data_IF_090826769910
#
_entry.id   IF_090826769910
#
_cell.length_a   1.000
_cell.length_b   1.000
_cell.length_c   1.000
_cell.angle_alpha   90.00
_cell.angle_beta   90.00
_cell.angle_gamma   90.00
#
_symmetry.space_group_name_H-M   'P 1'
#
loop_
_entity.id
_entity.type
_entity.pdbx_description
1 polymer ?
#
# COMPACT_ATOMS: atom_id res chain seq x y z
N UNK A 1 -43.42 6.13 37.69
CA UNK A 1 -42.59 5.44 36.64
C UNK A 1 -42.49 6.41 35.33
N UNK A 2 -40.88 6.67 35.37
CA UNK A 2 -40.08 7.40 34.36
C UNK A 2 -39.80 6.48 33.45
N UNK A 3 -40.10 6.75 32.53
CA UNK A 3 -39.86 6.04 31.30
C UNK A 3 -38.66 5.65 31.13
N UNK A 4 -37.83 4.31 31.43
CA UNK A 4 -37.11 3.91 30.98
C UNK A 4 -36.13 4.54 29.72
N UNK A 5 -35.51 5.61 29.80
CA UNK A 5 -34.30 5.79 28.71
C UNK A 5 -33.57 4.18 27.95
N UNK A 6 -34.13 4.05 27.03
CA UNK A 6 -34.09 2.65 26.29
C UNK A 6 -32.06 3.20 25.98
N UNK A 7 -31.21 3.08 26.67
CA UNK A 7 -29.83 3.29 26.64
C UNK A 7 -29.34 2.74 24.94
N UNK A 8 -29.20 3.81 24.23
CA UNK A 8 -29.11 3.39 22.71
C UNK A 8 -27.25 2.48 23.16
N UNK A 9 -27.36 1.38 22.50
CA UNK A 9 -26.16 0.61 22.41
C UNK A 9 -24.91 1.25 21.02
N UNK A 10 -23.80 1.62 21.76
CA UNK A 10 -22.74 1.21 21.10
C UNK A 10 -22.72 0.49 19.56
N UNK A 11 -23.50 0.71 19.09
CA UNK A 11 -22.92 0.22 17.54
C UNK A 11 -23.40 1.28 16.14
N UNK A 12 -23.06 1.71 15.66
CA UNK A 12 -23.72 2.46 14.24
C UNK A 12 -22.89 1.75 12.79
N UNK A 13 -24.33 1.38 11.90
CA UNK A 13 -23.50 1.02 10.43
C UNK A 13 -23.63 2.72 9.98
N UNK A 14 -22.62 2.23 9.07
CA UNK A 14 -22.15 3.59 7.84
C UNK A 14 -23.25 3.07 6.89
N UNK A 15 -23.76 4.04 5.87
CA UNK A 15 -24.19 4.04 4.92
C UNK A 15 -23.97 3.16 4.16
N UNK A 16 -25.19 2.41 3.39
CA UNK A 16 -24.74 1.42 2.09
C UNK A 16 -23.42 1.70 1.21
N UNK A 17 -22.86 0.81 0.77
CA UNK A 17 -21.86 0.82 0.02
C UNK A 17 -21.94 1.39 -1.42
N UNK A 18 -23.12 1.04 -1.74
CA UNK A 18 -23.65 1.26 -3.00
C UNK A 18 -23.87 2.81 -3.44
N UNK A 19 -24.42 3.54 -2.24
CA UNK A 19 -24.68 4.93 -2.45
C UNK A 19 -23.53 5.44 -2.30
N UNK A 20 -22.42 5.09 -2.19
CA UNK A 20 -21.23 5.58 -2.44
C UNK A 20 -20.53 6.61 -3.70
N UNK A 21 -20.08 7.67 -3.39
CA UNK A 21 -20.42 8.50 -5.30
C UNK A 21 -19.02 8.34 -5.24
N UNK A 22 -18.75 8.42 -6.70
CA UNK A 22 -16.82 8.51 -6.99
C UNK A 22 -16.34 7.27 -7.15
N UNK A 23 -16.72 6.00 -6.82
CA UNK A 23 -16.45 4.37 -6.68
C UNK A 23 -16.14 3.74 -7.87
N UNK A 24 -14.84 3.52 -8.22
CA UNK A 24 -14.43 2.87 -9.40
C UNK A 24 -15.00 1.32 -9.53
N UNK A 25 -13.59 0.74 -10.66
CA UNK A 25 -13.27 -0.27 -10.23
C UNK A 25 -13.15 -1.26 -8.71
N UNK A 26 -13.14 -2.26 -8.43
CA UNK A 26 -13.14 -2.54 -6.95
C UNK A 26 -12.16 -3.66 -7.73
N UNK A 27 -11.08 -4.01 -8.57
CA UNK A 27 -10.14 -5.01 -8.54
C UNK A 27 -8.96 -4.07 -9.53
N UNK A 28 -7.75 -4.92 -8.45
CA UNK A 28 -6.40 -3.89 -9.04
C UNK A 28 -6.39 -3.60 -10.48
N UNK A 29 -6.22 -4.39 -11.51
CA UNK A 29 -6.41 -4.50 -12.62
C UNK A 29 -7.47 -3.70 -13.14
N UNK A 30 -8.94 -3.82 -12.59
CA UNK A 30 -9.91 -3.30 -12.99
C UNK A 30 -9.60 -1.45 -13.07
N UNK A 31 -8.87 -1.03 -11.73
CA UNK A 31 -8.34 -0.19 -11.07
C UNK A 31 -7.68 0.54 -12.15
N UNK A 32 -6.25 -0.20 -12.31
CA UNK A 32 -5.13 0.62 -13.25
C UNK A 32 -5.60 1.06 -14.82
N UNK A 33 -6.50 0.18 -15.16
CA UNK A 33 -7.03 0.34 -16.50
C UNK A 33 -8.28 1.40 -16.48
N UNK A 34 -8.95 1.57 -15.52
CA UNK A 34 -9.43 2.58 -15.75
C UNK A 34 -9.17 4.08 -15.22
N UNK A 35 -7.66 3.95 -14.48
CA UNK A 35 -6.89 5.48 -14.53
C UNK A 35 -6.09 5.65 -15.87
N UNK A 36 -5.26 4.17 -16.42
CA UNK A 36 -4.83 4.63 -18.11
C UNK A 36 -6.13 5.21 -19.08
N UNK A 37 -7.31 4.97 -18.90
CA UNK A 37 -8.27 5.12 -19.66
C UNK A 37 -8.89 6.67 -19.42
N UNK A 38 -8.64 7.15 -17.65
CA UNK A 38 -9.46 8.40 -17.52
C UNK A 38 -8.17 9.42 -18.09
N UNK A 39 -7.13 8.98 -17.69
CA UNK A 39 -5.90 10.30 -17.66
C UNK A 39 -4.84 9.92 -18.53
N UNK A 40 -4.58 8.55 -19.30
CA UNK A 40 -3.84 8.71 -20.36
C UNK A 40 -2.65 9.32 -20.71
N UNK A 41 -2.27 10.36 -21.41
CA UNK A 41 -0.76 11.06 -21.46
C UNK A 41 -0.80 11.68 -20.33
N UNK A 42 -1.42 12.00 -19.55
CA UNK A 42 -0.85 12.93 -18.13
C UNK A 42 0.02 12.22 -17.76
N UNK A 43 1.31 12.69 -16.87
CA UNK A 43 2.38 12.32 -15.87
C UNK A 43 1.68 11.55 -14.90
N UNK A 44 2.15 10.09 -14.82
CA UNK A 44 1.39 9.51 -13.69
C UNK A 44 2.95 8.78 -12.13
N UNK A 45 4.08 8.93 -13.07
CA UNK A 45 5.15 9.06 -12.17
C UNK A 45 6.41 9.76 -13.03
N UNK A 46 6.89 10.00 -11.70
CA UNK A 46 8.40 11.11 -12.23
C UNK A 46 9.45 9.81 -10.65
N UNK A 47 10.28 10.10 -11.85
CA UNK A 47 11.92 9.30 -11.24
C UNK A 47 13.20 9.51 -11.50
N UNK A 48 13.74 10.00 -10.74
CA UNK A 48 15.13 10.10 -10.91
C UNK A 48 16.34 8.54 -10.34
N UNK A 49 16.75 7.96 -11.59
CA UNK A 49 17.38 6.85 -11.53
C UNK A 49 18.54 6.86 -10.66
N UNK A 50 19.19 5.80 -10.47
CA UNK A 50 20.68 5.66 -9.81
C UNK A 50 21.79 6.37 -10.37
N UNK A 51 21.35 6.45 -12.13
CA UNK A 51 22.38 7.67 -12.96
C UNK A 51 22.16 8.71 -13.02
N UNK A 52 21.43 9.10 -12.25
CA UNK A 52 20.62 10.29 -12.06
C UNK A 52 19.72 10.70 -13.08
N UNK A 53 19.62 10.23 -13.94
CA UNK A 53 18.21 10.29 -14.99
C UNK A 53 17.06 10.78 -14.29
N UNK A 54 16.27 12.09 -14.92
CA UNK A 54 15.03 11.44 -14.69
C UNK A 54 14.16 10.97 -15.75
N UNK A 55 13.16 9.78 -15.33
CA UNK A 55 12.35 9.39 -16.27
C UNK A 55 10.89 9.30 -15.70
N UNK A 56 10.39 9.76 -16.42
CA UNK A 56 8.87 9.53 -16.45
C UNK A 56 8.45 8.90 -16.96
N UNK A 57 6.55 8.68 -17.12
CA UNK A 57 5.67 7.35 -17.29
C UNK A 57 4.58 8.32 -16.75
N UNK A 58 3.45 8.33 -18.37
CA UNK A 58 1.84 8.74 -18.15
C UNK A 58 1.45 7.52 -17.81
N UNK A 59 -0.09 7.92 -17.41
CA UNK A 59 -0.83 6.73 -16.93
C UNK A 59 -0.82 5.60 -18.19
N UNK A 60 -1.06 6.04 -19.36
CA UNK A 60 -0.75 4.51 -20.42
C UNK A 60 0.17 4.35 -19.98
N UNK A 61 1.37 4.32 -20.44
CA UNK A 61 3.14 4.48 -20.07
C UNK A 61 3.05 3.47 -19.09
N UNK A 62 2.69 3.57 -18.15
CA UNK A 62 2.66 2.83 -16.82
C UNK A 62 1.33 1.51 -16.69
N UNK A 63 0.40 1.60 -17.68
CA UNK A 63 -0.32 0.55 -17.65
C UNK A 63 0.68 -0.36 -18.53
N UNK A 64 0.78 -0.12 -19.57
CA UNK A 64 1.84 -0.82 -20.50
C UNK A 64 3.35 -1.49 -19.86
N UNK A 65 3.50 -0.71 -18.84
CA UNK A 65 4.68 -1.81 -18.09
C UNK A 65 4.29 -2.33 -17.19
N UNK A 66 3.18 -2.38 -16.84
CA UNK A 66 2.29 -3.14 -15.93
C UNK A 66 1.64 -4.68 -16.71
N UNK A 67 1.40 -4.10 -17.67
CA UNK A 67 0.92 -5.41 -18.70
C UNK A 67 2.35 -6.18 -19.11
N UNK A 68 3.54 -5.42 -19.34
CA UNK A 68 5.04 -6.24 -19.54
C UNK A 68 5.49 -7.23 -18.60
N UNK A 69 5.24 -7.05 -17.19
CA UNK A 69 5.35 -7.60 -16.40
C UNK A 69 4.20 -8.50 -16.29
N UNK A 70 3.03 -8.23 -16.12
CA UNK A 70 1.90 -9.28 -16.39
C UNK A 70 2.16 -10.43 -16.87
N UNK A 71 2.63 -10.38 -18.31
CA UNK A 71 3.36 -11.13 -19.70
C UNK A 71 4.29 -12.09 -19.15
N UNK A 72 5.26 -11.41 -18.43
CA UNK A 72 6.38 -12.03 -18.23
C UNK A 72 6.17 -12.79 -16.72
N UNK A 73 5.21 -12.69 -15.94
CA UNK A 73 4.44 -13.48 -15.01
C UNK A 73 4.23 -14.55 -15.33
N UNK A 74 3.08 -14.55 -16.48
CA UNK A 74 2.14 -15.37 -17.40
C UNK A 74 3.34 -16.38 -17.85
N UNK A 75 4.57 -15.86 -18.28
CA UNK A 75 5.44 -16.92 -19.11
C UNK A 75 6.17 -17.75 -17.85
N UNK A 76 6.44 -17.23 -17.00
CA UNK A 76 7.19 -17.82 -15.92
C UNK A 76 6.30 -19.12 -15.14
N UNK A 77 4.95 -19.11 -15.51
CA UNK A 77 4.39 -20.14 -14.89
C UNK A 77 2.98 -19.74 -13.85
N UNK A 78 2.96 -18.63 -13.37
CA UNK A 78 2.49 -17.25 -12.31
C UNK A 78 0.88 -17.49 -12.97
N UNK A 79 0.26 -18.17 -12.08
CA UNK A 79 -1.47 -18.48 -12.23
C UNK A 79 -2.41 -17.63 -10.93
N UNK A 80 -3.50 -17.88 -10.48
CA UNK A 80 -4.09 -17.16 -9.60
C UNK A 80 -3.54 -18.08 -8.30
N UNK A 81 -3.45 -16.71 -7.55
CA UNK A 81 -2.85 -17.12 -5.93
C UNK A 81 -1.48 -17.38 -6.16
N UNK A 82 -0.64 -17.50 -7.32
CA UNK A 82 1.05 -17.43 -7.11
C UNK A 82 1.23 -16.18 -6.28
N UNK A 83 2.12 -16.42 -5.46
CA UNK A 83 2.89 -15.06 -4.50
C UNK A 83 3.98 -14.67 -5.23
N UNK A 84 3.76 -13.18 -5.56
CA UNK A 84 5.22 -12.39 -6.15
C UNK A 84 5.56 -11.74 -5.14
N UNK A 85 6.76 -11.83 -4.39
CA UNK A 85 7.58 -10.89 -3.47
C UNK A 85 8.12 -9.93 -4.18
N UNK A 86 7.54 -8.32 -3.57
CA UNK A 86 8.49 -7.28 -3.94
C UNK A 86 9.30 -6.65 -2.70
N UNK A 87 10.10 -7.02 -3.09
CA UNK A 87 11.78 -6.87 -2.25
C UNK A 87 12.31 -5.40 -2.85
N UNK A 88 11.64 -4.40 -3.17
CA UNK A 88 12.08 -3.23 -4.02
C UNK A 88 11.50 -1.80 -3.13
N UNK A 89 12.61 -1.22 -2.92
CA UNK A 89 11.71 0.39 -2.39
C UNK A 89 10.82 1.06 -3.41
N UNK A 90 10.69 2.68 -3.09
CA UNK A 90 9.96 3.11 -3.87
C UNK A 90 10.12 4.02 -5.31
N UNK A 91 10.45 2.43 -6.11
CA UNK A 91 10.52 2.69 -7.83
C UNK A 91 9.73 2.86 -8.22
N UNK A 92 9.58 2.97 -9.87
CA UNK A 92 8.26 2.71 -11.07
C UNK A 92 8.08 1.33 -11.12
N UNK A 93 9.18 0.17 -10.98
CA UNK A 93 9.19 -1.42 -10.87
C UNK A 93 8.32 -1.87 -10.40
N UNK A 94 8.19 -1.43 -8.75
CA UNK A 94 7.17 -1.67 -7.62
C UNK A 94 5.69 -1.90 -7.89
N UNK A 95 5.66 -0.69 -8.25
CA UNK A 95 4.10 -0.05 -9.03
C UNK A 95 3.89 -1.14 -10.09
N UNK A 96 5.00 -1.79 -11.56
CA UNK A 96 4.92 -2.25 -12.24
C UNK A 96 4.84 -4.01 -11.82
N UNK A 97 5.55 -4.09 -11.22
CA UNK A 97 5.43 -5.42 -9.98
C UNK A 97 4.31 -5.98 -9.10
N UNK A 98 3.48 -4.75 -8.55
CA UNK A 98 2.27 -5.39 -8.07
C UNK A 98 0.58 -5.01 -9.10
N UNK A 99 0.95 -4.39 -9.76
CA UNK A 99 -0.20 -4.09 -10.99
C UNK A 99 -0.34 -5.31 -11.68
N UNK A 100 1.37 -5.46 -12.43
CA UNK A 100 1.47 -6.84 -13.10
C UNK A 100 1.13 -7.87 -12.86
N UNK A 101 1.24 -8.21 -11.51
CA UNK A 101 0.91 -9.47 -10.93
C UNK A 101 -0.25 -9.36 -10.54
N UNK A 102 -0.95 -8.30 -10.34
CA UNK A 102 -2.59 -8.99 -9.83
C UNK A 102 -3.48 -8.69 -11.63
N UNK A 103 -2.78 -8.46 -12.48
CA UNK A 103 -3.36 -8.71 -14.05
C UNK A 103 -2.77 -10.15 -14.18
N UNK A 104 -1.85 -10.84 -14.00
CA UNK A 104 -1.30 -12.32 -13.85
C UNK A 104 -2.22 -13.14 -13.37
N UNK A 105 -3.52 -12.89 -11.96
CA UNK A 105 -4.00 -12.91 -11.04
C UNK A 105 -3.27 -13.51 -9.93
N UNK A 106 -2.45 -13.28 -9.86
CA UNK A 106 -0.86 -13.11 -9.01
C UNK A 106 -1.46 -12.61 -7.49
N UNK A 107 -0.59 -12.50 -5.98
CA UNK A 107 -1.08 -12.21 -5.09
C UNK A 107 0.61 -11.26 -4.89
N UNK A 108 0.06 -10.21 -4.60
CA UNK A 108 1.62 -9.55 -4.14
C UNK A 108 1.86 -9.19 -2.65
N UNK A 109 3.17 -9.61 -2.44
CA UNK A 109 3.46 -9.82 -0.68
C UNK A 109 4.80 -8.58 -1.01
N UNK A 110 4.09 -7.33 -0.60
CA UNK A 110 4.78 -6.00 -0.14
C UNK A 110 5.96 -6.51 1.15
N UNK A 111 7.31 -6.83 1.03
CA UNK A 111 8.18 -6.98 1.50
C UNK A 111 9.20 -5.83 2.33
N UNK A 112 9.18 -5.79 3.41
CA UNK A 112 9.58 -4.57 3.61
C UNK A 112 11.23 -4.46 3.72
N UNK A 113 11.66 -3.21 3.23
CA UNK A 113 13.21 -2.61 2.63
C UNK A 113 14.45 -2.49 3.54
N UNK A 114 13.63 -2.47 4.75
CA UNK A 114 14.00 -2.64 6.00
C UNK A 114 14.54 -3.72 7.35
N UNK A 115 13.90 -4.98 6.61
CA UNK A 115 13.98 -6.06 7.16
C UNK A 115 15.57 -6.49 7.16
N UNK A 116 15.63 -7.06 8.88
CA UNK A 116 17.16 -8.12 8.43
C UNK A 116 16.70 -9.29 8.06
N UNK A 117 17.61 -9.48 7.73
CA UNK A 117 18.21 -10.77 7.40
C UNK A 117 16.92 -12.03 8.12
N UNK A 118 16.95 -12.35 9.28
CA UNK A 118 16.02 -13.07 10.08
C UNK A 118 14.73 -12.72 9.76
N UNK A 119 14.05 -11.53 9.86
CA UNK A 119 12.80 -11.06 9.58
C UNK A 119 12.66 -11.38 7.85
N UNK A 120 13.15 -10.91 7.21
CA UNK A 120 13.51 -10.95 5.61
C UNK A 120 13.22 -12.91 5.42
N UNK A 121 13.84 -13.53 6.04
CA UNK A 121 13.47 -14.97 6.25
C UNK A 121 12.40 -15.23 6.44
N UNK A 122 11.61 -15.09 7.32
CA UNK A 122 10.66 -15.52 8.42
C UNK A 122 9.69 -15.27 6.67
N UNK A 123 9.77 -13.48 6.20
CA UNK A 123 8.68 -13.27 5.79
C UNK A 123 8.70 -13.78 5.05
N UNK A 124 9.57 -14.63 3.88
CA UNK A 124 9.82 -15.90 2.74
C UNK A 124 8.87 -16.29 3.00
N UNK A 125 9.40 -17.14 4.42
CA UNK A 125 8.71 -18.85 4.52
C UNK A 125 7.53 -18.63 4.97
N UNK A 126 6.86 -17.44 5.35
CA UNK A 126 5.66 -17.48 5.42
C UNK A 126 4.84 -16.97 4.87
N UNK A 127 4.72 -16.06 3.31
CA UNK A 127 3.91 -16.09 2.53
C UNK A 127 4.49 -16.95 1.18
N UNK A 128 4.81 -18.19 1.74
CA UNK A 128 5.12 -18.78 -0.01
C UNK A 128 5.17 -18.33 -0.94
N UNK A 129 6.42 -17.31 -0.86
CA UNK A 129 6.58 -16.54 -2.14
C UNK A 129 7.46 -17.37 -3.03
N UNK A 130 6.64 -17.40 -4.14
CA UNK A 130 7.21 -18.34 -5.42
C UNK A 130 8.24 -17.66 -6.51
N UNK A 131 7.73 -16.74 -6.80
CA UNK A 131 8.63 -15.45 -7.52
C UNK A 131 8.87 -14.06 -6.91
N UNK A 132 10.57 -14.43 -6.45
CA UNK A 132 11.12 -12.88 -5.74
C UNK A 132 11.48 -11.61 -6.68
N UNK A 133 10.88 -10.37 -6.75
CA UNK A 133 11.57 -9.27 -7.47
C UNK A 133 12.24 -8.69 -6.41
N UNK A 134 13.33 -8.22 -6.66
CA UNK A 134 14.45 -7.43 -5.89
C UNK A 134 15.28 -6.55 -6.12
N UNK A 135 15.84 -5.79 -5.55
CA UNK A 135 16.84 -4.65 -5.98
C UNK A 135 17.64 -5.21 -5.01
N UNK A 136 19.12 -4.80 -5.94
CA UNK A 136 20.08 -5.38 -5.23
C UNK A 136 20.66 -4.84 -3.69
N UNK A 137 19.91 -3.83 -3.17
CA UNK A 137 20.07 -3.82 -1.86
C UNK A 137 19.60 -2.47 -1.95
N UNK A 138 18.98 -1.50 -0.93
CA UNK A 138 18.57 -0.26 -0.03
C UNK A 138 19.38 0.31 1.04
N UNK A 139 19.86 1.40 1.06
CA UNK A 139 20.35 2.06 1.82
C UNK A 139 21.76 1.39 2.30
N UNK A 140 21.82 0.44 3.44
CA UNK A 140 22.74 -0.25 3.89
C UNK A 140 22.28 -1.30 3.78
N UNK A 141 21.39 -2.31 3.36
CA UNK A 141 20.94 -3.43 3.45
C UNK A 141 21.47 -4.31 1.53
N UNK A 142 21.98 -5.27 1.62
CA UNK A 142 22.53 -5.75 0.43
C UNK A 142 21.77 -7.05 0.29
N UNK A 143 20.61 -7.21 -0.05
CA UNK A 143 19.77 -8.20 -0.60
C UNK A 143 20.07 -9.35 -0.90
N UNK A 144 21.59 -8.62 -2.21
CA UNK A 144 21.93 -9.71 -2.77
C UNK A 144 22.87 -10.95 -2.06
N UNK A 145 23.20 -10.12 -1.12
CA UNK A 145 24.31 -11.25 0.20
C UNK A 145 23.26 -12.03 1.11
N UNK A 146 22.09 -11.32 1.43
CA UNK A 146 20.96 -11.83 1.65
C UNK A 146 20.80 -12.90 1.55
N UNK A 147 20.00 -13.08 0.18
CA UNK A 147 19.21 -13.83 -0.28
C UNK A 147 20.31 -14.83 -0.90
N UNK A 148 21.18 -15.06 -1.14
CA UNK A 148 22.46 -16.06 -1.20
C UNK A 148 22.46 -16.70 0.22
N UNK A 149 22.48 -16.03 1.42
CA UNK A 149 22.60 -16.56 2.54
C UNK A 149 21.46 -17.12 3.17
N UNK A 150 20.01 -16.72 2.86
CA UNK A 150 18.89 -17.78 3.03
C UNK A 150 18.72 -18.48 2.24
N UNK A 151 19.36 -18.57 0.83
CA UNK A 151 18.79 -19.57 -0.31
C UNK A 151 20.17 -20.14 -0.81
N UNK A 152 21.79 -20.24 -0.43
CA UNK A 152 22.53 -21.18 -1.31
C UNK A 152 22.61 -21.93 -2.06
N UNK A 153 21.32 -22.73 -2.59
CA UNK A 153 21.34 -23.40 -3.75
C UNK A 153 21.17 -22.20 -5.05
N UNK A 154 20.58 -21.19 -4.98
CA UNK A 154 20.69 -20.06 -6.03
C UNK A 154 21.25 -19.91 -6.68
N UNK A 155 22.71 -20.06 -6.17
CA UNK A 155 24.18 -20.01 -6.71
C UNK A 155 24.41 -20.76 -8.02
N UNK A 156 23.80 -22.00 -7.97
CA UNK A 156 23.39 -23.28 -9.04
C UNK A 156 22.15 -23.71 -9.96
N UNK A 157 21.58 -22.20 -9.68
CA UNK A 157 19.94 -23.06 -10.16
C UNK A 157 19.80 -22.34 -11.02
N UNK A 158 18.96 -22.79 -12.01
CA UNK A 158 18.53 -22.11 -13.20
C UNK A 158 17.32 -21.13 -12.55
N UNK A 159 17.07 -20.30 -13.26
CA UNK A 159 15.67 -19.34 -12.77
C UNK A 159 14.74 -20.24 -13.40
N UNK A 160 13.60 -20.77 -12.42
CA UNK A 160 12.44 -21.20 -12.48
C UNK A 160 12.63 -22.77 -12.01
N UNK A 161 13.76 -23.05 -11.46
CA UNK A 161 14.35 -24.73 -11.53
C UNK A 161 14.60 -24.83 -10.12
N UNK A 162 14.61 -23.49 -9.19
CA UNK A 162 15.43 -23.44 -7.68
C UNK A 162 14.05 -24.04 -6.96
N UNK A 163 14.98 -25.02 -6.25
CA UNK A 163 14.47 -25.94 -4.99
C UNK A 163 15.26 -25.56 -3.32
N UNK A 164 14.61 -25.59 -2.41
CA UNK A 164 15.34 -25.38 -1.22
C UNK A 164 13.91 -25.36 0.05
N UNK A 165 14.76 -26.70 1.08
CA UNK A 165 14.01 -27.06 1.88
C UNK A 165 13.28 -26.11 2.54
N UNK A 166 13.83 -24.79 3.43
CA UNK A 166 13.89 -23.87 4.00
C UNK A 166 12.62 -22.94 3.34
N UNK A 167 12.49 -22.64 1.84
CA UNK A 167 11.80 -22.10 1.14
C UNK A 167 11.28 -22.75 -0.22
N UNK A 168 10.50 -23.46 0.18
CA UNK A 168 10.17 -24.68 -1.23
C UNK A 168 9.42 -24.37 -2.04
N UNK A 169 8.55 -23.03 -1.99
CA UNK A 169 7.96 -22.57 -2.64
C UNK A 169 8.51 -21.19 -3.51
N UNK A 170 9.59 -21.21 -3.17
CA UNK A 170 10.84 -19.88 -4.08
C UNK A 170 11.02 -20.62 -5.40
N UNK A 171 10.88 -20.06 -6.48
CA UNK A 171 11.61 -21.20 -8.03
C UNK A 171 12.09 -19.97 -8.59
N UNK A 172 12.26 -18.59 -8.47
CA UNK A 172 13.05 -17.67 -8.82
C UNK A 172 12.97 -16.46 -8.18
N UNK A 173 14.39 -16.04 -8.65
CA UNK A 173 14.84 -14.27 -8.02
C UNK A 173 14.91 -13.60 -9.19
N UNK A 174 14.68 -12.53 -9.33
CA UNK A 174 14.61 -11.17 -10.59
C UNK A 174 15.22 -10.29 -9.56
N UNK A 175 16.11 -9.71 -10.19
CA UNK A 175 16.86 -8.50 -9.29
C UNK A 175 16.92 -7.26 -10.69
N UNK A 176 16.60 -6.70 -10.28
CA UNK A 176 16.48 -5.34 -10.49
C UNK A 176 17.43 -4.69 -11.05
N UNK A 177 18.70 -4.80 -10.75
CA UNK A 177 19.63 -3.82 -10.49
C UNK A 177 20.95 -5.14 -11.08
N UNK A 178 20.63 -7.00 -11.36
CA UNK A 178 21.82 -7.19 -11.47
C UNK A 178 22.70 -7.05 -12.73
N UNK A 179 24.17 -7.38 -13.00
CA UNK A 179 24.91 -7.85 -14.21
C UNK A 179 23.98 -9.08 -14.58
N UNK A 180 23.60 -8.89 -16.26
CA UNK A 180 23.57 -10.21 -16.57
C UNK A 180 23.82 -11.59 -17.11
N UNK A 181 25.01 -11.33 -15.74
CA UNK A 181 25.73 -12.76 -15.85
C UNK A 181 25.97 -13.35 -14.40
N UNK A 182 24.79 -12.71 -13.29
CA UNK A 182 25.16 -13.44 -12.01
C UNK A 182 24.21 -14.67 -11.90
N UNK A 183 24.96 -15.93 -11.48
CA UNK A 183 24.63 -17.22 -11.40
C UNK A 183 23.17 -17.14 -10.66
N UNK A 184 22.05 -17.87 -10.57
CA UNK A 184 21.15 -17.67 -10.19
C UNK A 184 20.09 -17.11 -9.78
N UNK A 185 20.90 -15.30 -10.22
CA UNK A 185 19.89 -14.61 -10.16
C UNK A 185 19.70 -14.08 -11.87
N UNK A 186 18.26 -13.79 -11.90
CA UNK A 186 17.58 -13.61 -13.31
C UNK A 186 17.49 -12.19 -13.65
N UNK A 187 17.86 -11.38 -14.13
CA UNK A 187 18.07 -10.03 -14.91
C UNK A 187 16.66 -9.39 -15.23
N UNK A 188 16.29 -8.30 -14.76
CA UNK A 188 14.91 -7.90 -14.80
C UNK A 188 14.86 -7.57 -16.86
N UNK A 189 16.02 -7.05 -17.49
CA UNK A 189 15.29 -7.28 -18.85
C UNK A 189 15.34 -8.56 -19.17
N UNK A 190 15.67 -10.06 -19.04
CA UNK A 190 15.41 -11.00 -19.20
C UNK A 190 14.11 -11.65 -18.87
N UNK A 191 13.72 -11.44 -18.14
CA UNK A 191 12.91 -11.80 -17.08
C UNK A 191 11.58 -11.20 -18.20
N UNK A 192 11.50 -9.93 -18.19
CA UNK A 192 10.79 -8.79 -18.98
C UNK A 192 10.28 -9.53 -20.22
N UNK A 193 11.93 -10.16 -20.73
CA UNK A 193 11.46 -10.94 -22.46
C UNK A 193 11.03 -11.97 -22.65
N UNK A 194 10.61 -12.99 -21.15
CA UNK A 194 10.07 -14.09 -20.88
C UNK A 194 8.71 -13.91 -21.89
N UNK A 195 7.74 -12.55 -21.16
CA UNK A 195 6.65 -12.26 -21.83
C UNK A 195 6.57 -11.93 -23.16
N UNK A 196 7.33 -11.59 -24.27
CA UNK A 196 7.12 -11.53 -25.47
C UNK A 196 6.16 -12.34 -26.43
N UNK A 197 6.06 -13.62 -26.20
CA UNK A 197 4.90 -14.48 -26.50
C UNK A 197 3.77 -14.24 -26.19
N UNK A 198 3.26 -13.80 -25.22
CA UNK A 198 2.54 -14.13 -24.24
C UNK A 198 1.01 -12.79 -25.14
N UNK A 199 -0.07 -13.15 -25.97
CA UNK A 199 -0.78 -12.16 -26.18
C UNK A 199 -1.19 -11.03 -25.31
N UNK A 200 -1.46 -10.43 -25.50
CA UNK A 200 -2.06 -9.40 -24.92
C UNK A 200 -3.42 -9.84 -24.48
N UNK A 201 -4.59 -10.16 -25.41
CA UNK A 201 -5.32 -10.63 -24.99
C UNK A 201 -5.83 -12.26 -23.92
N UNK A 202 -4.68 -12.47 -23.65
CA UNK A 202 -4.58 -13.20 -22.39
C UNK A 202 -4.58 -13.07 -20.97
N UNK A 203 -3.71 -11.59 -21.07
CA UNK A 203 -3.29 -11.06 -20.46
C UNK A 203 -4.60 -10.46 -19.66
N UNK A 204 -5.65 -9.81 -20.82
CA UNK A 204 -6.67 -9.02 -20.62
C UNK A 204 -7.82 -10.09 -19.93
N UNK A 205 -7.88 -11.22 -20.83
CA UNK A 205 -9.23 -12.47 -20.22
C UNK A 205 -8.80 -12.54 -18.33
N UNK A 206 -7.24 -12.95 -18.33
CA UNK A 206 -6.85 -13.39 -16.87
C UNK A 206 -7.26 -12.20 -16.09
N UNK A 207 -7.12 -10.60 -16.23
CA UNK A 207 -7.17 -9.42 -15.33
C UNK A 207 -8.66 -9.55 -15.20
N UNK A 208 -9.68 -9.71 -16.29
CA UNK A 208 -11.09 -9.96 -16.04
C UNK A 208 -11.42 -11.09 -15.31
N UNK A 209 -10.81 -11.71 -14.97
CA UNK A 209 -11.43 -13.14 -14.49
C UNK A 209 -11.60 -12.84 -12.53
N UNK A 210 -10.45 -11.92 -12.19
CA UNK A 210 -10.68 -11.38 -10.79
C UNK A 210 -11.51 -11.06 -10.27
N UNK A 211 -11.84 -11.14 -9.07
CA UNK A 211 -13.09 -10.91 -8.46
C UNK A 211 -12.84 -9.98 -7.38
N UNK A 212 -13.56 -8.75 -7.06
CA UNK A 212 -13.32 -7.74 -5.77
C UNK A 212 -13.11 -8.62 -4.48
N UNK A 213 -13.71 -9.59 -3.84
CA UNK A 213 -13.18 -11.04 -3.26
C UNK A 213 -11.95 -11.49 -2.89
N UNK A 214 -11.46 -11.50 -4.26
CA UNK A 214 -9.70 -12.64 -4.34
C UNK A 214 -9.41 -11.60 -3.65
N UNK A 215 -8.12 -12.57 -3.45
CA UNK A 215 -6.76 -11.74 -2.29
C UNK A 215 -6.11 -11.31 -3.71
N UNK A 216 -5.41 -9.68 -2.90
CA UNK A 216 -4.61 -9.11 -4.01
C UNK A 216 -3.44 -8.71 -3.43
N UNK A 217 -3.28 -8.78 -2.19
CA UNK A 217 -2.05 -8.01 -1.55
C UNK A 217 -2.05 -8.89 0.12
N UNK A 218 -0.72 -8.25 0.18
CA UNK A 218 0.07 -9.53 1.32
C UNK A 218 1.15 -8.70 2.37
N UNK A 219 0.65 -7.90 3.34
CA UNK A 219 1.34 -6.65 4.08
C UNK A 219 1.96 -7.34 5.35
N UNK A 220 2.41 -7.11 6.09
CA UNK A 220 3.32 -7.28 7.14
C UNK A 220 3.21 -6.29 8.44
N UNK A 221 1.93 -6.81 9.14
CA UNK A 221 2.53 -5.69 10.40
C UNK A 221 3.78 -6.06 11.59
N UNK A 222 3.89 -4.83 12.43
CA UNK A 222 4.65 -4.74 13.09
C UNK A 222 4.14 -5.08 14.47
N UNK A 223 3.15 -6.11 14.49
CA UNK A 223 2.63 -6.76 15.68
C UNK A 223 3.16 -6.80 16.86
N UNK A 224 2.64 -6.66 18.26
CA UNK A 224 2.79 -6.36 19.48
C UNK A 224 3.70 -7.74 19.89
N UNK A 225 3.85 -8.81 19.17
CA UNK A 225 4.19 -9.99 19.45
C UNK A 225 5.41 -10.21 18.50
N UNK A 226 6.23 -11.17 18.76
CA UNK A 226 7.66 -11.42 18.73
C UNK A 226 7.71 -11.79 16.64
N UNK A 227 6.56 -11.63 16.23
CA UNK A 227 6.61 -12.27 14.76
C UNK A 227 5.86 -11.31 13.95
N UNK A 228 6.32 -10.60 12.92
CA UNK A 228 5.01 -10.04 12.33
C UNK A 228 4.14 -10.30 11.26
N UNK A 229 2.91 -10.25 11.92
CA UNK A 229 1.79 -11.20 11.31
C UNK A 229 1.59 -10.61 9.30
N UNK A 230 1.40 -11.80 8.39
CA UNK A 230 1.26 -11.51 6.96
C UNK A 230 -1.03 -11.64 6.88
N UNK A 231 -1.01 -10.20 6.29
CA UNK A 231 -2.47 -9.68 6.73
C UNK A 231 -2.41 -9.39 5.16
N UNK A 232 -3.45 -10.55 4.89
CA UNK A 232 -3.91 -10.97 3.58
C UNK A 232 -5.31 -9.87 3.02
N UNK A 233 -5.07 -9.37 1.94
CA UNK A 233 -6.15 -8.17 1.76
C UNK A 233 -6.58 -8.41 0.28
N UNK A 234 -8.04 -8.21 0.43
CA UNK A 234 -8.25 -8.18 -1.00
C UNK A 234 -8.35 -6.92 -2.54
N UNK A 235 -8.61 -7.59 -3.71
CA UNK A 235 -8.36 -5.95 -4.73
C UNK A 235 -9.58 -5.47 -3.83
N UNK A 236 -10.45 -5.46 -3.57
CA UNK A 236 -11.73 -4.39 -3.16
C UNK A 236 -11.43 -3.58 -1.80
N UNK A 237 -10.27 -4.43 -0.72
CA UNK A 237 -10.27 -3.30 0.64
C UNK A 237 -9.21 -2.13 -0.16
N UNK A 238 -8.29 -2.35 -1.56
CA UNK A 238 -7.15 -1.45 -1.34
C UNK A 238 -7.76 -1.01 -2.55
N UNK A 239 -8.58 -1.05 -3.45
CA UNK A 239 -9.15 -0.16 -4.74
C UNK A 239 -10.41 0.79 -4.01
N UNK A 240 -11.22 -0.19 -3.08
CA UNK A 240 -12.46 1.25 -2.35
C UNK A 240 -11.77 1.87 -1.55
N UNK A 241 -10.24 1.74 -1.10
CA UNK A 241 -10.15 3.13 -0.22
C UNK A 241 -9.46 4.66 -1.03
N UNK A 242 -8.32 3.53 -1.94
CA UNK A 242 -7.95 4.24 -3.43
C UNK A 242 -9.12 5.31 -3.51
N UNK A 243 -10.35 5.28 -4.44
CA UNK A 243 -11.10 5.84 -4.64
C UNK A 243 -11.75 6.59 -3.09
N UNK A 244 -11.75 6.50 -2.24
CA UNK A 244 -11.95 6.79 -0.96
C UNK A 244 -11.45 8.26 -0.95
N UNK A 245 -10.47 8.01 -0.96
CA UNK A 245 -8.93 8.76 -0.67
C UNK A 245 -9.04 10.17 -1.57
N UNK A 246 -8.75 9.40 -3.15
CA UNK A 246 -8.95 11.21 -3.91
C UNK A 246 -9.69 11.76 -3.26
N UNK A 247 -11.26 11.23 -2.68
CA UNK A 247 -12.01 12.50 -2.46
C UNK A 247 -11.82 13.20 -1.40
N UNK A 248 -11.04 12.64 -0.10
CA UNK A 248 -10.90 12.87 0.99
C UNK A 248 -9.82 14.11 1.13
N UNK A 249 -9.09 13.49 0.05
CA UNK A 249 -7.92 14.77 0.44
C UNK A 249 -8.26 16.28 -0.23
N UNK A 250 -9.18 15.82 -1.18
CA UNK A 250 -9.71 17.41 -1.67
C UNK A 250 -8.71 18.25 -3.24
N UNK A 251 -7.44 17.24 -3.30
CA UNK A 251 -6.66 17.66 -4.23
C UNK A 251 -7.30 17.13 -5.64
N UNK A 252 -6.45 18.35 -6.36
CA UNK A 252 -6.95 18.34 -7.80
C UNK A 252 -6.02 17.66 -8.84
N UNK A 253 -6.01 17.48 -10.16
CA UNK A 253 -5.42 16.71 -11.00
C UNK A 253 -3.79 17.47 -11.11
N UNK A 254 -3.63 18.11 -10.92
CA UNK A 254 -2.45 18.77 -11.02
C UNK A 254 -1.10 18.62 -9.37
N UNK A 255 -1.94 17.32 -8.86
CA UNK A 255 -0.89 17.53 -7.74
C UNK A 255 -0.25 16.60 -7.73
N UNK A 256 1.28 17.28 -7.52
CA UNK A 256 2.80 16.14 -7.36
C UNK A 256 2.89 15.66 -5.83
N UNK A 257 2.44 14.27 -5.89
CA UNK A 257 2.66 13.25 -4.39
C UNK A 257 3.98 13.16 -4.25
N UNK A 258 4.91 12.94 -3.29
CA UNK A 258 5.73 12.57 -2.37
C UNK A 258 5.25 11.91 -1.32
N UNK A 259 6.37 10.96 -0.85
CA UNK A 259 6.27 9.76 0.31
C UNK A 259 7.26 9.69 1.06
N UNK A 260 7.47 9.66 2.26
CA UNK A 260 8.70 9.73 3.02
C UNK A 260 8.42 8.13 3.33
N UNK A 261 7.24 7.25 2.96
CA UNK A 261 7.05 6.08 3.57
C UNK A 261 7.52 5.07 2.58
N UNK A 262 7.61 3.83 2.81
CA UNK A 262 7.56 2.43 1.89
C UNK A 262 6.79 1.94 1.56
N UNK A 263 6.61 1.57 0.22
CA UNK A 263 5.01 1.02 -0.21
C UNK A 263 5.11 -0.03 0.09
N UNK A 264 5.56 -0.78 0.74
CA UNK A 264 5.14 -2.16 1.81
C UNK A 264 4.26 -1.91 2.78
N UNK A 265 4.19 -0.38 2.94
CA UNK A 265 2.71 -0.29 4.00
C UNK A 265 1.58 0.51 3.70
N UNK A 266 0.98 -0.24 4.10
CA UNK A 266 -0.52 -0.29 3.70
C UNK A 266 -1.23 1.15 3.68
N UNK A 267 -0.93 1.40 4.66
CA UNK A 267 -1.26 2.78 4.21
C UNK A 267 -0.90 4.07 3.52
N UNK A 268 0.46 3.67 3.07
CA UNK A 268 0.75 4.72 1.38
C UNK A 268 0.27 4.37 0.83
N UNK A 269 -0.21 2.90 0.97
CA UNK A 269 -0.92 2.78 -0.69
C UNK A 269 -2.32 3.42 -0.63
N UNK A 270 -2.92 3.63 0.05
CA UNK A 270 -4.19 4.88 0.28
C UNK A 270 -3.77 6.12 0.22
N UNK A 271 -2.93 6.42 1.22
CA UNK A 271 -2.66 8.03 0.92
C UNK A 271 -1.63 8.67 0.08
N UNK A 272 -1.02 7.93 -0.85
CA UNK A 272 -0.19 8.10 -1.41
C UNK A 272 -0.86 7.71 -3.00
N UNK A 273 -1.33 6.70 -3.25
CA UNK A 273 -1.76 6.07 -4.48
C UNK A 273 -3.11 6.59 -4.88
N UNK A 274 -3.84 6.38 -3.68
CA UNK A 274 -5.39 6.96 -3.65
C UNK A 274 -5.47 8.54 -3.98
N UNK A 275 -4.94 9.03 -3.31
CA UNK A 275 -4.84 10.31 -3.24
C UNK A 275 -4.38 11.23 -4.31
N UNK A 276 -3.83 10.68 -5.35
CA UNK A 276 -2.77 10.81 -6.41
C UNK A 276 -3.33 10.59 -7.17
N UNK A 277 -3.31 8.77 -7.78
CA UNK A 277 -3.78 8.78 -9.34
C UNK A 277 -4.86 8.28 -9.54
N UNK A 278 -5.95 8.57 -8.37
CA UNK A 278 -7.98 8.63 -8.68
C UNK A 278 -8.13 9.91 -9.41
N UNK A 279 -7.22 11.22 -8.91
CA UNK A 279 -7.59 12.36 -9.79
C UNK A 279 -6.35 13.42 -10.93
N UNK A 280 -6.31 11.88 -11.09
CA UNK A 280 -5.11 12.14 -12.51
C UNK A 280 -3.78 12.98 -12.10
N UNK A 281 -3.47 12.65 -10.61
CA UNK A 281 -2.00 13.32 -10.32
C UNK A 281 -0.98 12.60 -10.49
N UNK A 282 0.40 13.12 -10.00
CA UNK A 282 1.78 12.60 -10.63
C UNK A 282 2.40 12.01 -8.98
N UNK A 283 2.92 10.97 -9.07
CA UNK A 283 3.92 10.31 -8.24
C UNK A 283 5.26 10.82 -7.98
N UNK A 284 5.89 11.51 -7.33
CA UNK A 284 7.33 11.77 -7.43
C UNK A 284 8.02 10.59 -6.43
N UNK A 285 8.62 9.86 -7.14
CA UNK A 285 9.64 8.86 -6.30
C UNK A 285 10.74 9.40 -5.86
N UNK A 286 11.03 8.23 -5.09
CA UNK A 286 12.43 8.18 -4.21
C UNK A 286 12.40 7.02 -3.45
N UNK A 287 13.67 6.52 -3.34
CA UNK A 287 14.27 5.06 -2.78
C UNK A 287 13.78 4.90 -1.58
N UNK A 288 13.89 5.78 -0.63
CA UNK A 288 13.88 5.65 0.72
C UNK A 288 13.99 7.37 1.08
N UNK A 289 13.79 7.57 2.23
CA UNK A 289 13.74 8.92 2.75
C UNK A 289 15.15 9.21 3.31
N UNK A 290 15.80 10.04 3.16
CA UNK A 290 16.72 10.74 3.23
C UNK A 290 16.57 12.07 3.53
N UNK A 291 16.48 13.01 4.76
CA UNK A 291 16.31 14.44 4.79
C UNK A 291 16.88 15.34 3.54
N UNK A 292 18.20 15.10 3.32
CA UNK A 292 18.91 16.34 2.73
C UNK A 292 18.19 16.26 1.29
N UNK A 293 18.62 14.61 0.74
CA UNK A 293 17.90 14.44 -0.56
C UNK A 293 16.53 15.18 -1.06
N UNK A 294 15.59 14.61 0.17
CA UNK A 294 14.34 14.66 0.45
C UNK A 294 13.64 16.28 -0.04
N UNK A 295 14.42 17.13 0.83
CA UNK A 295 14.17 18.81 0.80
C UNK A 295 14.53 18.73 -0.62
N UNK A 296 16.28 18.50 -0.89
CA UNK A 296 15.94 19.04 -2.91
C UNK A 296 15.08 18.65 -3.70
N UNK A 297 14.51 17.12 -3.07
CA UNK A 297 13.06 16.94 -4.08
C UNK A 297 12.23 17.37 -4.37
N UNK A 298 11.69 18.00 -2.79
CA UNK A 298 10.54 18.39 -3.00
C UNK A 298 10.78 19.93 -3.07
N UNK A 299 11.91 20.82 -3.61
CA UNK A 299 11.46 21.73 -3.89
C UNK A 299 12.15 21.65 -5.65
N UNK A 300 13.00 20.13 -5.97
CA UNK A 300 12.83 20.60 -7.53
C UNK A 300 11.56 20.59 -8.02
N UNK A 301 11.53 19.03 -7.74
CA UNK A 301 9.96 18.83 -8.52
C UNK A 301 8.66 19.05 -7.81
N UNK A 302 8.71 20.40 -7.38
CA UNK A 302 7.68 21.30 -6.83
C UNK A 302 6.15 20.04 -6.46
N UNK A 303 6.51 19.40 -5.27
CA UNK A 303 5.60 18.38 -4.58
C UNK A 303 4.59 19.53 -4.22
N UNK A 304 3.64 19.37 -4.25
CA UNK A 304 2.24 19.82 -3.52
C UNK A 304 2.26 18.99 -2.37
N UNK A 305 1.49 17.83 -2.56
CA UNK A 305 1.38 17.04 -0.93
C UNK A 305 2.68 16.30 -0.78
N UNK A 306 3.09 16.47 0.56
CA UNK A 306 4.03 15.30 1.01
C UNK A 306 3.47 14.48 2.13
N UNK A 307 3.40 13.00 2.16
CA UNK A 307 2.76 12.30 2.58
C UNK A 307 4.18 11.94 4.06
N UNK A 308 4.56 12.48 4.95
CA UNK A 308 5.23 11.94 6.01
C UNK A 308 4.77 11.77 7.34
N UNK A 309 5.49 10.77 8.63
CA UNK A 309 5.24 11.28 10.00
C UNK A 309 6.34 12.44 10.37
N UNK A 310 5.61 13.18 11.58
CA UNK A 310 5.84 14.36 12.07
C UNK A 310 7.62 13.79 12.83
N UNK A 311 8.23 12.57 13.50
CA UNK A 311 9.52 12.51 12.71
C UNK A 311 10.46 12.87 11.59
N UNK A 312 9.58 12.58 10.59
CA UNK A 312 10.60 12.64 9.28
C UNK A 312 10.25 13.72 8.68
N UNK A 313 9.23 14.89 9.26
CA UNK A 313 9.33 16.08 8.84
C UNK A 313 10.69 16.89 9.81
N UNK A 314 10.48 16.53 11.29
CA UNK A 314 11.61 17.54 12.32
C UNK A 314 12.69 17.17 11.62
N UNK A 315 12.65 16.04 10.93
CA UNK A 315 14.00 15.69 9.86
C UNK A 315 14.43 16.63 8.58
N UNK A 316 13.58 17.06 8.24
CA UNK A 316 13.68 17.92 7.24
C UNK A 316 13.63 18.99 7.71
N UNK A 317 13.09 19.36 8.72
CA UNK A 317 13.58 21.02 9.70
C UNK A 317 14.59 21.19 9.74
N UNK A 318 15.66 20.12 10.60
CA UNK A 318 17.12 20.13 10.97
C UNK A 318 17.99 19.94 10.01
N UNK A 319 17.43 20.21 8.53
CA UNK A 319 18.48 20.17 7.05
C UNK A 319 19.24 21.58 7.25
N UNK A 320 20.61 21.68 7.40
CA UNK A 320 21.30 23.26 6.58
C UNK A 320 20.47 23.72 5.78
N UNK A 321 20.24 23.49 4.73
CA UNK A 321 18.69 23.68 3.40
C UNK A 321 17.73 24.13 4.04
N UNK A 322 17.38 23.96 5.37
CA UNK A 322 15.68 24.04 5.41
C UNK A 322 15.42 25.35 5.13
N UNK A 323 16.34 26.38 5.82
CA UNK A 323 16.10 28.05 5.85
C UNK A 323 15.59 28.76 4.53
N UNK A 324 16.90 28.02 3.44
CA UNK A 324 16.50 28.70 2.17
C UNK A 324 15.92 27.84 1.13
N UNK A 325 15.00 27.00 1.39
CA UNK A 325 14.42 26.24 0.79
C UNK A 325 12.87 26.94 0.15
N UNK A 326 12.87 26.75 -1.21
CA UNK A 326 11.71 26.80 -1.91
C UNK A 326 10.79 25.96 -1.96
N UNK A 327 9.79 25.55 -0.85
CA UNK A 327 8.71 24.92 -0.65
C UNK A 327 6.97 25.36 -0.50
N UNK A 328 7.18 26.57 -1.61
CA UNK A 328 6.21 26.96 -1.62
C UNK A 328 4.78 26.54 -2.50
N UNK A 329 5.30 25.37 -3.49
CA UNK A 329 4.56 24.20 -4.34
C UNK A 329 3.52 23.50 -3.35
N UNK A 330 4.21 23.62 -2.19
CA UNK A 330 3.53 22.40 -1.12
C UNK A 330 2.28 22.96 0.07
N UNK A 331 1.24 23.01 -0.89
CA UNK A 331 -0.29 24.00 -0.55
C UNK A 331 -0.71 22.74 -0.04
N UNK A 332 -0.60 21.30 0.21
CA UNK A 332 -1.22 20.41 0.82
C UNK A 332 -0.94 20.08 2.29
N UNK A 333 -0.40 20.78 2.92
CA UNK A 333 0.19 20.18 3.70
C UNK A 333 -0.29 20.61 5.46
N UNK A 334 -1.00 19.85 5.77
CA UNK A 334 -1.77 20.20 7.19
C UNK A 334 -1.13 21.19 8.05
N UNK A 335 -2.24 22.85 8.22
CA UNK A 335 -1.36 23.88 8.65
C UNK A 335 -0.85 23.36 10.34
N UNK A 336 -1.20 22.25 11.06
CA UNK A 336 -0.51 22.32 12.25
C UNK A 336 0.42 21.13 12.57
N UNK A 337 1.06 20.57 11.51
CA UNK A 337 2.33 20.11 11.00
C UNK A 337 3.69 21.04 10.82
N UNK A 338 4.91 20.50 11.08
CA UNK A 338 5.84 20.88 11.24
C UNK A 338 6.39 21.29 9.83
N UNK A 339 6.03 20.67 8.74
CA UNK A 339 5.95 21.80 7.56
C UNK A 339 6.03 22.39 6.96
N UNK A 340 4.68 22.92 7.90
CA UNK A 340 3.21 23.80 7.77
C UNK A 340 4.27 25.43 8.77
N UNK A 341 5.39 25.05 9.03
CA UNK A 341 6.05 26.28 9.80
C UNK A 341 7.16 26.54 9.04
N UNK A 342 7.46 26.22 7.71
CA UNK A 342 8.40 27.00 6.88
C UNK A 342 7.88 28.03 5.98
N UNK A 343 8.60 29.16 6.36
CA UNK A 343 8.28 30.80 6.34
C UNK A 343 7.60 30.39 4.33
N UNK A 344 8.12 29.74 3.63
CA UNK A 344 7.55 29.59 2.23
C UNK A 344 6.13 28.62 2.18
N UNK A 345 5.37 28.15 3.04
CA UNK A 345 4.34 27.59 2.83
C UNK A 345 3.44 28.81 3.49
N UNK A 346 2.54 28.30 2.56
CA UNK A 346 1.15 28.79 2.98
C UNK A 346 -0.06 28.13 1.95
N UNK A 347 -0.72 27.38 3.77
CA UNK A 347 -1.96 26.46 3.29
C UNK A 347 -3.16 26.93 4.55
N UNK A 348 -3.97 26.45 3.79
CA UNK A 348 -5.33 26.69 5.01
C UNK A 348 -5.96 24.79 4.86
N UNK A 349 -5.13 23.57 4.03
CA UNK A 349 -5.83 22.87 3.90
C UNK A 349 -5.62 22.01 5.15
N UNK A 350 -6.14 20.89 5.79
CA UNK A 350 -6.18 20.46 6.66
C UNK A 350 -6.40 18.41 6.18
N UNK A 351 -5.59 17.96 6.71
CA UNK A 351 -5.26 15.96 6.74
C UNK A 351 -6.72 15.44 6.77
N UNK A 352 -7.48 14.80 6.19
CA UNK A 352 -8.58 13.89 6.49
C UNK A 352 -7.73 12.79 7.49
N UNK A 353 -9.03 12.94 8.62
CA UNK A 353 -8.90 12.32 9.62
C UNK A 353 -9.50 10.87 10.16
N UNK A 354 -9.10 9.75 10.74
CA UNK A 354 -10.04 8.84 10.80
C UNK A 354 -9.14 7.61 11.33
N UNK A 355 -10.09 6.72 11.81
CA UNK A 355 -9.94 5.12 12.69
C UNK A 355 -9.37 3.97 11.44
N UNK A 356 -8.62 3.06 11.68
CA UNK A 356 -8.43 2.40 11.05
C UNK A 356 -6.69 1.13 11.48
N UNK A 357 -6.79 0.03 11.08
CA UNK A 357 -5.70 -0.62 10.56
C UNK A 357 -5.08 -1.39 9.50
N UNK A 358 -4.62 -2.13 9.31
CA UNK A 358 -3.93 -2.61 8.77
C UNK A 358 -4.96 -3.63 7.76
N UNK A 359 -5.31 -4.49 9.44
CA UNK A 359 -6.30 -5.54 9.15
C UNK A 359 -7.96 -4.92 8.12
N UNK A 360 -8.55 -3.64 8.35
CA UNK A 360 -9.11 -2.59 7.79
C UNK A 360 -8.65 -2.13 6.45
N UNK A 361 -7.59 -2.27 5.96
CA UNK A 361 -7.27 -1.71 5.10
C UNK A 361 -7.25 0.04 5.10
N UNK A 362 -6.68 0.17 6.45
CA UNK A 362 -6.35 2.14 6.67
C UNK A 362 -7.97 2.06 7.39
N UNK A 363 -9.06 3.09 6.66
CA UNK A 363 -9.95 4.08 7.67
C UNK A 363 -11.27 2.76 7.54
N UNK A 364 -11.99 2.38 8.78
CA UNK A 364 -13.41 2.38 9.04
C UNK A 364 -14.20 3.40 9.49
N UNK A 365 -13.71 4.12 10.02
CA UNK A 365 -14.28 5.61 9.60
C UNK A 365 -13.50 6.78 9.71
N UNK A 366 -14.00 7.73 9.14
CA UNK A 366 -13.09 8.96 8.28
C UNK A 366 -14.18 9.90 8.59
N UNK A 367 -13.10 11.41 7.58
CA UNK A 367 -13.39 12.49 7.49
C UNK A 367 -12.34 13.42 6.50
N UNK A 368 -13.26 14.05 5.52
CA UNK A 368 -12.14 15.21 4.70
C UNK A 368 -11.98 16.30 6.12
N UNK A 369 -10.25 16.72 5.58
CA UNK A 369 -10.44 17.66 6.08
C UNK A 369 -10.85 18.25 6.45
N UNK A 370 -11.32 18.96 5.91
CA UNK A 370 -12.12 20.24 5.94
C UNK A 370 -13.36 20.42 6.88
N UNK A 371 -13.53 19.08 6.95
CA UNK A 371 -14.74 18.79 7.56
C UNK A 371 -14.18 18.18 9.47
N UNK A 372 -13.13 18.17 9.62
CA UNK A 372 -12.43 17.63 10.54
C UNK A 372 -12.89 18.33 11.73
N UNK A 373 -13.73 17.86 12.82
CA UNK A 373 -14.04 18.55 13.80
C UNK A 373 -12.89 17.63 15.02
N UNK A 374 -12.60 18.89 15.70
CA UNK A 374 -11.22 18.18 17.45
C UNK A 374 -11.71 17.17 17.64
N UNK A 375 -10.98 16.19 17.80
CA UNK A 375 -11.06 14.53 18.86
C UNK A 375 -11.81 13.75 17.67
N UNK A 376 -12.94 13.92 16.59
CA UNK A 376 -13.65 12.96 16.35
C UNK A 376 -12.60 12.23 14.85
N UNK A 377 -12.76 10.68 15.07
CA UNK A 377 -11.83 9.49 13.86
C UNK A 377 -13.31 10.00 12.84
N UNK A 378 -14.17 11.08 12.85
CA UNK A 378 -15.05 11.08 11.82
C UNK A 378 -16.31 9.76 11.66
N UNK A 379 -17.44 9.89 10.78
CA UNK A 379 -18.50 9.02 11.17
C UNK A 379 -18.18 7.49 10.25
N UNK A 380 -18.44 6.89 10.55
CA UNK A 380 -18.42 5.34 10.19
C UNK A 380 -18.41 5.31 8.33
N UNK A 381 -17.50 4.32 8.30
CA UNK A 381 -17.46 4.71 6.23
C UNK A 381 -18.89 4.00 5.62
N UNK A 382 -19.04 4.12 4.58
CA UNK A 382 -20.35 3.58 4.05
C UNK A 382 -19.07 2.08 4.06
N UNK A 383 -20.80 1.02 3.95
CA UNK A 383 -20.66 -0.11 4.37
C UNK A 383 -19.61 -0.90 5.26
N UNK A 384 -19.16 -0.26 6.25
CA UNK A 384 -18.66 -0.52 7.23
C UNK A 384 -19.72 -0.77 8.57
N UNK A 385 -19.19 -1.54 9.64
CA UNK A 385 -20.23 -1.21 10.97
C UNK A 385 -19.63 -1.15 12.23
N UNK A 386 -19.01 -0.49 13.61
CA UNK A 386 -18.33 -0.21 13.91
C UNK A 386 -19.10 -0.78 15.24
N UNK A 387 -18.69 -1.17 16.63
CA UNK A 387 -19.24 -1.56 17.67
C UNK A 387 -18.11 -1.42 18.85
N UNK A 388 -18.40 -0.65 19.80
CA UNK A 388 -17.94 -0.95 21.19
C UNK A 388 -18.74 -1.69 21.86
N UNK A 389 -17.66 -2.83 22.75
CA UNK A 389 -17.47 -3.70 23.15
C UNK A 389 -16.91 -3.79 24.77
N UNK A 390 -17.52 -4.32 25.85
CA UNK A 390 -16.55 -4.57 27.00
C UNK A 390 -15.68 -6.12 26.84
N UNK A 391 -14.47 -5.49 27.21
CA UNK A 391 -13.29 -6.79 26.24
C UNK A 391 -13.26 -7.68 27.31
N UNK A 392 -13.98 -8.10 28.77
CA UNK A 392 -14.35 -9.06 29.56
C UNK A 392 -15.45 -10.36 29.10
N UNK A 393 -16.27 -9.23 29.00
CA UNK A 393 -18.01 -10.02 28.66
C UNK A 393 -18.51 -10.14 26.95
N UNK A 394 -17.86 -9.32 26.49
CA UNK A 394 -18.01 -9.53 24.90
C UNK A 394 -19.36 -8.59 24.38
N UNK A 395 -20.36 -8.01 25.65
CA UNK A 395 -21.38 -7.87 25.47
C UNK A 395 -20.98 -6.36 24.52
N UNK A 396 -22.03 -5.67 23.99
CA UNK A 396 -21.98 -4.25 23.18
C UNK A 396 -23.11 -3.26 24.72
N UNK A 397 -21.64 -2.49 24.56
CA UNK A 397 -21.42 -1.22 25.68
C UNK A 397 -22.72 -0.05 25.78
N UNK A 398 -23.27 0.57 26.53
CA UNK A 398 -23.87 1.93 25.86
C UNK A 398 -23.11 3.14 25.39
N UNK A 399 -23.62 4.41 24.38
CA UNK A 399 -23.27 5.06 23.91
C UNK A 399 -22.81 6.05 24.78
N UNK A 400 -21.53 6.13 23.87
CA UNK A 400 -20.58 6.91 24.98
C UNK A 400 -19.41 6.83 26.04
N UNK A 401 -19.45 5.52 26.14
CA UNK A 401 -18.86 4.25 27.10
C UNK A 401 -17.68 3.49 26.48
N UNK A 402 -16.51 3.73 27.09
CA UNK A 402 -15.07 3.88 26.39
C UNK A 402 -15.03 1.73 26.77
N UNK A 403 -15.00 0.91 25.64
CA UNK A 403 -14.31 -0.29 25.23
C UNK A 403 -13.66 -0.84 24.30
N UNK A 404 -13.76 -1.78 23.62
CA UNK A 404 -12.90 -2.47 22.80
C UNK A 404 -13.76 -2.13 21.24
N UNK A 405 -13.08 -1.58 20.73
CA UNK A 405 -13.67 -1.19 19.02
C UNK A 405 -13.53 -2.95 18.42
N UNK A 406 -14.91 -2.89 17.79
CA UNK A 406 -14.56 -4.05 16.66
C UNK A 406 -14.80 -3.34 15.85
N UNK A 407 -15.24 -3.55 14.70
CA UNK A 407 -15.51 -3.70 13.18
C UNK A 407 -15.43 -4.95 11.85
N UNK A 408 -16.59 -4.50 11.26
CA UNK A 408 -16.91 -5.29 9.78
C UNK A 408 -16.92 -4.12 8.77
N UNK A 409 -16.53 -4.55 7.66
CA UNK A 409 -17.04 -3.88 6.32
C UNK A 409 -16.34 -4.39 5.25
N UNK A 410 -16.39 -3.75 3.98
CA UNK A 410 -15.84 -4.51 2.79
C UNK A 410 -14.18 -4.08 2.75
N UNK A 411 -13.71 -3.66 3.57
CA UNK A 411 -12.47 -3.16 3.92
C UNK A 411 -11.12 -4.27 4.51
N UNK A 412 -12.01 -5.00 5.13
CA UNK A 412 -11.32 -6.38 5.98
C UNK A 412 -10.98 -7.12 5.39
N UNK A 413 -10.19 -7.31 6.25
CA UNK A 413 -8.72 -8.31 5.82
C UNK A 413 -9.53 -9.88 5.46
N UNK A 414 -8.58 -10.72 4.50
CA UNK A 414 -8.92 -12.07 4.81
C UNK A 414 -8.65 -13.00 5.89
N UNK A 415 -8.02 -11.96 6.92
CA UNK A 415 -7.57 -13.04 7.58
C UNK A 415 -5.94 -13.16 7.69
N UNK A 416 -5.24 -13.56 8.79
CA UNK A 416 -3.80 -13.76 8.78
C UNK A 416 -3.04 -15.09 7.97
N UNK A 417 -2.16 -14.96 7.41
CA UNK A 417 -1.81 -16.03 6.71
C UNK A 417 -1.53 -16.96 7.64
N UNK A 418 -1.85 -18.48 7.27
CA UNK A 418 -1.35 -19.46 7.95
C UNK A 418 -1.78 -19.59 9.47
N UNK A 419 -2.92 -18.63 9.54
CA UNK A 419 -3.60 -18.73 10.87
C UNK A 419 -5.38 -18.87 10.74
N UNK A 420 -6.30 -19.37 11.49
CA UNK A 420 -7.20 -19.73 11.69
C UNK A 420 -8.23 -18.47 11.49
N UNK A 421 -9.02 -18.41 10.79
CA UNK A 421 -9.87 -17.13 10.53
C UNK A 421 -10.56 -16.66 12.48
N UNK A 422 -10.96 -17.68 13.10
CA UNK A 422 -11.32 -17.58 13.92
C UNK A 422 -10.22 -16.74 15.55
N UNK A 423 -8.69 -17.00 15.08
CA UNK A 423 -7.98 -15.61 15.75
C UNK A 423 -8.34 -14.35 15.55
N UNK A 424 -8.95 -14.09 14.38
CA UNK A 424 -9.06 -12.89 13.97
C UNK A 424 -10.65 -12.32 13.95
N UNK A 425 -11.54 -13.33 13.63
CA UNK A 425 -12.88 -12.79 13.28
C UNK A 425 -14.12 -13.58 14.51
N UNK A 426 -14.35 -12.61 15.32
CA UNK A 426 -15.76 -13.44 15.64
C UNK A 426 -16.77 -14.19 14.47
N UNK A 427 -18.18 -14.57 15.46
CA UNK A 427 -18.98 -15.39 15.13
C UNK A 427 -20.04 -14.18 14.04
N UNK A 428 -20.25 -13.55 14.54
CA UNK A 428 -20.63 -12.21 13.73
C UNK A 428 -20.02 -11.23 12.40
N UNK A 429 -18.96 -11.64 12.61
CA UNK A 429 -17.58 -11.36 11.29
C UNK A 429 -17.08 -10.24 11.46
N UNK A 430 -17.21 -9.53 12.67
CA UNK A 430 -15.88 -8.74 13.61
C UNK A 430 -15.04 -8.51 13.64
N UNK A 431 -13.88 -7.81 13.65
CA UNK A 431 -12.51 -8.23 13.98
C UNK A 431 -12.12 -7.33 14.96
N UNK A 432 -11.53 -7.78 16.22
CA UNK A 432 -10.75 -7.64 17.41
C UNK A 432 -9.77 -6.36 16.94
N UNK A 433 -9.79 -4.91 17.57
CA UNK A 433 -9.19 -4.48 17.16
C UNK A 433 -7.92 -4.26 18.25
N UNK A 434 -8.46 -4.63 19.35
CA UNK A 434 -7.19 -4.77 21.00
C UNK A 434 -7.29 -2.93 21.22
N UNK A 435 -8.12 -1.69 19.95
CA UNK A 435 -7.81 -0.55 20.75
C UNK A 435 -9.56 -0.29 21.01
N UNK A 436 -8.92 0.66 22.11
CA UNK A 436 -9.51 0.93 23.07
C UNK A 436 -10.41 2.49 22.49
N UNK A 437 -11.90 2.80 22.59
CA UNK A 437 -12.78 3.80 21.68
C UNK A 437 -14.19 3.89 22.68
N UNK A 438 -14.75 5.04 22.05
CA UNK A 438 -15.99 5.24 22.16
C UNK A 438 -17.04 5.94 21.22
N UNK A 439 -18.02 5.21 20.83
CA UNK A 439 -19.13 6.36 19.96
C UNK A 439 -19.78 7.57 20.37
N UNK A 440 -20.25 8.47 19.73
CA UNK A 440 -21.36 9.60 19.96
C UNK A 440 -22.24 9.11 18.75
N UNK A 441 -23.40 9.84 19.57
CA UNK A 441 -24.68 9.96 18.96
C UNK A 441 -24.05 10.73 16.89
#
# INVERSE_FOLDING_TARGET
>A
MRPSEKTTRSEIQGPALQDENGIGPLTLPGFLRELAERYGNREALRWRNLAGVVMCWTYTEMYDECLGVAKALLAAGVGRGTRVGLLISNRPEWLFGMFGASMAGAVTVALNTFSTEQELGYQLRQSDVEILIMEAGVASNDFVATIFTLCPPLSAATPGELFHDDLPFLRRVVCLDSEPSREGLQDWGEFIALGRKIPHAIVQATAASSSPVDQGLIFFSSGSTAQPKAIQQTHRAATLQCWRFGHWYGVDSSVRTWSANGFFWSGNFAMAFGSTLTVGGCLILQRYFDPDASLELLQREKVSLAIAWPHQEARLKECPGWPDADLSALVYVDKDLILATHPSIETTWRQPNGYGLTETFTFVSGVAGSQNADNSQGPVLPGNTVRIIDPETGETLPMGETGEIIAKGPTLTCGYLKSPPEDLFDREGFIHTADAGYLTP
#
